data_IF_388599026955
#
_entry.id   IF_388599026955
#
_cell.length_a   1.000
_cell.length_b   1.000
_cell.length_c   1.000
_cell.angle_alpha   90.00
_cell.angle_beta   90.00
_cell.angle_gamma   90.00
#
_symmetry.space_group_name_H-M   'P 1'
#
loop_
_entity.id
_entity.type
_entity.pdbx_description
1 polymer ?
#
# COMPACT_ATOMS: atom_id res chain seq x y z
N UNK A 1 44.11 -21.71 -9.67
CA UNK A 1 45.13 -21.00 -10.42
C UNK A 1 44.80 -18.96 -10.63
N UNK A 2 45.21 -18.60 -9.39
CA UNK A 2 45.48 -16.53 -8.98
C UNK A 2 46.24 -16.10 -9.47
N UNK A 3 46.17 -15.42 -10.42
CA UNK A 3 47.42 -14.52 -11.14
C UNK A 3 46.60 -12.96 -10.22
N UNK A 4 47.12 -12.61 -9.38
CA UNK A 4 47.37 -11.47 -8.79
C UNK A 4 48.07 -10.29 -9.64
N UNK A 5 47.89 -9.64 -10.90
CA UNK A 5 48.41 -8.56 -11.51
C UNK A 5 48.79 -7.51 -10.39
N UNK A 6 49.77 -6.93 -9.90
CA UNK A 6 50.94 -5.94 -9.19
C UNK A 6 50.72 -4.61 -10.24
N UNK A 7 50.33 -3.90 -10.16
CA UNK A 7 50.76 -2.43 -11.46
C UNK A 7 51.02 -1.54 -10.06
N UNK A 8 52.34 -0.79 -10.88
CA UNK A 8 53.32 -0.22 -10.20
C UNK A 8 52.99 1.61 -9.77
N UNK A 9 52.86 2.40 -8.94
CA UNK A 9 52.94 3.53 -8.72
C UNK A 9 53.63 4.35 -9.91
N UNK A 10 53.04 5.69 -10.14
CA UNK A 10 53.34 6.58 -10.51
C UNK A 10 52.72 8.09 -10.09
N UNK A 11 53.62 9.08 -9.37
CA UNK A 11 53.34 9.83 -8.59
C UNK A 11 54.01 11.34 -9.79
N UNK A 12 53.20 11.83 -10.33
CA UNK A 12 53.67 13.07 -11.21
C UNK A 12 52.81 14.01 -10.66
N UNK A 13 53.22 15.16 -9.31
CA UNK A 13 52.82 16.22 -9.15
C UNK A 13 52.87 17.28 -10.13
N UNK A 14 51.74 18.12 -10.82
CA UNK A 14 52.03 19.74 -11.37
C UNK A 14 50.85 20.18 -10.30
N UNK A 15 51.55 21.77 -9.83
CA UNK A 15 50.55 22.39 -9.40
C UNK A 15 50.25 23.53 -10.49
N UNK A 16 48.83 24.14 -10.88
CA UNK A 16 48.77 24.98 -11.25
C UNK A 16 47.37 25.29 -10.45
N UNK A 17 48.04 26.66 -10.12
CA UNK A 17 46.93 27.46 -9.21
C UNK A 17 45.62 28.34 -10.24
N UNK A 18 44.38 28.17 -9.45
CA UNK A 18 43.65 28.85 -10.56
C UNK A 18 42.50 29.12 -9.85
N UNK A 19 42.05 30.14 -9.33
CA UNK A 19 40.87 30.79 -8.58
C UNK A 19 39.58 30.26 -9.41
N UNK A 20 38.69 29.97 -8.61
CA UNK A 20 37.51 30.54 -8.38
C UNK A 20 35.88 29.96 -8.06
N UNK A 21 35.14 30.67 -7.02
CA UNK A 21 34.03 29.87 -6.90
C UNK A 21 33.89 28.52 -5.92
N UNK A 22 33.64 29.50 -4.27
CA UNK A 22 33.03 28.80 -3.56
C UNK A 22 31.29 28.35 -4.38
N UNK A 23 31.03 26.71 -4.38
CA UNK A 23 29.59 26.80 -4.50
C UNK A 23 29.13 25.83 -3.14
N UNK A 24 28.68 26.93 -2.25
CA UNK A 24 28.12 26.32 -1.31
C UNK A 24 27.05 25.66 -2.01
N UNK A 25 26.48 24.47 -1.92
CA UNK A 25 25.62 23.73 -2.33
C UNK A 25 25.26 23.17 -0.95
N UNK A 26 24.07 24.72 -0.77
CA UNK A 26 23.17 24.18 0.42
C UNK A 26 22.19 23.22 -0.52
N UNK A 27 22.17 21.87 -0.41
CA UNK A 27 21.20 21.16 -0.31
C UNK A 27 19.79 21.93 0.28
N UNK A 28 18.87 22.42 0.22
CA UNK A 28 17.56 22.73 0.49
C UNK A 28 17.32 21.70 1.14
N UNK A 29 17.41 21.18 2.23
CA UNK A 29 16.45 19.72 2.80
C UNK A 29 14.94 20.65 1.93
N UNK A 30 14.39 20.43 1.09
CA UNK A 30 13.36 20.09 0.91
C UNK A 30 12.96 18.41 1.27
N UNK A 31 13.40 18.11 3.19
CA UNK A 31 12.10 17.19 3.27
C UNK A 31 10.84 17.87 2.87
N UNK A 32 9.83 17.72 1.95
CA UNK A 32 8.79 17.27 1.98
C UNK A 32 8.93 15.92 2.70
N UNK A 33 9.03 15.89 4.28
CA UNK A 33 8.29 15.30 5.04
C UNK A 33 7.00 14.57 4.36
N UNK A 34 6.70 13.67 3.69
CA UNK A 34 5.78 13.10 3.50
C UNK A 34 4.75 12.69 4.72
N UNK A 35 3.54 13.32 4.80
CA UNK A 35 3.37 13.22 5.64
C UNK A 35 2.97 11.48 6.55
N UNK A 36 3.60 11.76 7.31
CA UNK A 36 3.77 10.59 7.81
C UNK A 36 2.17 9.62 8.19
N UNK A 37 1.03 9.17 7.53
CA UNK A 37 0.06 9.14 8.23
C UNK A 37 0.78 8.13 8.68
N UNK A 38 -0.04 8.45 10.71
CA UNK A 38 -0.09 7.42 11.15
C UNK A 38 -1.05 6.67 11.45
N UNK A 39 -1.41 5.31 11.89
CA UNK A 39 -2.32 4.11 11.67
C UNK A 39 -2.41 4.02 13.71
N UNK A 40 -3.80 4.38 13.99
CA UNK A 40 -3.97 4.61 14.73
C UNK A 40 -4.61 2.78 15.86
N UNK A 41 -5.24 2.44 14.80
CA UNK A 41 -5.96 1.35 15.13
C UNK A 41 -6.23 0.99 13.54
N UNK A 42 -6.40 -0.71 12.96
CA UNK A 42 -7.34 -1.17 12.15
C UNK A 42 -8.24 -2.62 12.70
N UNK A 43 -9.29 -2.42 12.15
CA UNK A 43 -10.39 -3.29 12.58
C UNK A 43 -10.92 -3.62 11.40
N UNK A 44 -10.97 -5.32 11.06
CA UNK A 44 -11.99 -6.02 9.88
C UNK A 44 -13.05 -7.33 10.53
N UNK A 45 -13.59 -6.60 9.71
CA UNK A 45 -15.47 -7.08 10.21
C UNK A 45 -15.48 -8.16 9.23
N UNK A 46 -16.33 -9.29 9.47
CA UNK A 46 -16.98 -9.98 9.05
C UNK A 46 -18.75 -10.66 9.26
N UNK A 47 -19.39 -9.63 8.49
CA UNK A 47 -21.10 -9.10 8.26
C UNK A 47 -21.86 -11.17 8.32
N UNK A 48 -22.56 -10.78 8.71
CA UNK A 48 -23.48 -12.50 8.22
C UNK A 48 -24.71 -11.44 8.46
N UNK A 49 -25.67 -11.95 7.42
CA UNK A 49 -27.02 -11.48 7.00
C UNK A 49 -27.64 -12.18 8.23
N UNK A 50 -28.68 -11.49 8.62
CA UNK A 50 -29.90 -11.95 9.87
C UNK A 50 -30.75 -12.31 9.27
N UNK A 51 -31.32 -13.72 9.15
CA UNK A 51 -32.36 -14.15 8.75
C UNK A 51 -34.04 -13.35 9.17
N UNK A 52 -33.97 -12.37 9.75
CA UNK A 52 -35.23 -11.72 10.46
C UNK A 52 -35.53 -10.53 9.44
N UNK A 53 -34.45 -9.68 9.49
CA UNK A 53 -34.67 -8.43 9.23
C UNK A 53 -33.60 -7.68 7.51
N UNK A 54 -32.57 -8.76 7.13
CA UNK A 54 -32.19 -8.12 6.12
C UNK A 54 -30.61 -7.75 6.50
N UNK A 55 -30.97 -7.47 7.84
CA UNK A 55 -29.01 -6.40 8.55
C UNK A 55 -28.16 -7.29 8.47
N UNK A 56 -26.81 -6.67 8.67
CA UNK A 56 -25.68 -7.59 8.77
C UNK A 56 -25.53 -7.13 10.56
N UNK A 57 -25.31 -8.79 11.05
CA UNK A 57 -24.37 -8.91 11.88
C UNK A 57 -22.87 -9.05 12.01
N UNK A 58 -22.33 -7.43 12.59
CA UNK A 58 -20.86 -7.85 11.95
C UNK A 58 -19.82 -7.59 13.38
N UNK A 59 -19.23 -8.93 12.88
CA UNK A 59 -18.43 -9.33 13.99
C UNK A 59 -16.30 -9.18 13.91
N UNK A 60 -16.03 -8.91 14.61
CA UNK A 60 -14.37 -8.11 14.75
C UNK A 60 -14.05 -9.91 14.56
N UNK A 61 -12.79 -10.13 13.02
CA UNK A 61 -12.42 -11.20 12.85
C UNK A 61 -11.12 -10.98 12.21
N UNK A 62 -9.91 -11.79 12.08
CA UNK A 62 -8.92 -11.97 11.61
C UNK A 62 -8.89 -13.04 10.21
N UNK A 63 -10.51 -13.86 10.22
CA UNK A 63 -10.74 -14.97 9.16
C UNK A 63 -12.19 -14.58 8.23
N UNK A 64 -11.46 -14.78 6.97
CA UNK A 64 -12.46 -14.64 5.63
C UNK A 64 -13.08 -15.91 4.90
N UNK A 65 -14.34 -16.52 5.82
CA UNK A 65 -15.36 -17.09 5.04
C UNK A 65 -15.70 -17.05 3.97
N UNK A 66 -15.84 -18.09 3.46
CA UNK A 66 -16.09 -17.99 2.02
C UNK A 66 -17.73 -18.61 2.10
N UNK A 67 -18.81 -17.93 2.44
CA UNK A 67 -19.90 -18.25 2.10
C UNK A 67 -20.52 -17.39 1.43
N UNK A 68 -21.37 -17.75 0.54
CA UNK A 68 -21.51 -17.13 -0.80
C UNK A 68 -22.95 -16.66 -0.45
N UNK A 69 -23.32 -15.64 -1.41
CA UNK A 69 -24.67 -14.74 -0.57
C UNK A 69 -25.06 -14.45 0.79
N UNK A 70 -24.06 -14.66 1.59
CA UNK A 70 -24.75 -14.35 2.78
C UNK A 70 -23.38 -13.46 3.94
N UNK A 71 -22.67 -13.46 3.52
CA UNK A 71 -21.58 -12.93 4.19
C UNK A 71 -21.44 -11.46 3.44
N UNK A 72 -20.95 -10.13 4.45
CA UNK A 72 -20.02 -9.19 3.75
C UNK A 72 -18.80 -8.85 4.43
N UNK A 73 -17.71 -8.28 4.16
CA UNK A 73 -16.33 -8.08 4.61
C UNK A 73 -16.47 -6.14 5.08
N UNK A 74 -16.06 -5.39 6.03
CA UNK A 74 -15.66 -4.09 6.24
C UNK A 74 -14.25 -4.14 6.86
N UNK A 75 -13.66 -3.37 6.41
CA UNK A 75 -12.50 -2.68 7.40
C UNK A 75 -12.74 -1.09 7.79
N UNK A 76 -11.91 -0.97 8.74
CA UNK A 76 -12.17 0.19 9.53
C UNK A 76 -10.34 0.80 10.03
N UNK A 77 -10.07 1.98 9.53
CA UNK A 77 -9.13 2.32 9.52
C UNK A 77 -8.35 3.67 10.31
N UNK A 78 -8.24 3.63 11.19
CA UNK A 78 -8.29 5.03 12.26
C UNK A 78 -6.78 5.77 12.16
N UNK A 79 -7.17 7.10 11.65
CA UNK A 79 -5.29 7.76 10.87
C UNK A 79 -5.72 9.05 12.25
N UNK A 80 -4.04 8.91 12.23
CA UNK A 80 -3.82 10.36 13.06
C UNK A 80 -3.21 10.87 11.99
N UNK A 81 -4.21 11.76 11.52
CA UNK A 81 -4.20 12.88 10.40
C UNK A 81 -5.17 14.00 10.20
N UNK A 82 -4.56 15.34 9.60
CA UNK A 82 -5.22 16.35 9.66
C UNK A 82 -6.20 16.47 8.11
N UNK A 83 -6.01 15.36 8.00
CA UNK A 83 -6.31 15.37 5.57
C UNK A 83 -7.79 14.88 5.78
N UNK A 84 -8.31 15.48 4.89
CA UNK A 84 -9.49 15.10 4.88
C UNK A 84 -9.68 13.99 3.82
N UNK A 85 -9.05 13.52 3.26
CA UNK A 85 -9.01 12.17 2.43
C UNK A 85 -7.64 12.10 2.20
N UNK A 86 -7.17 10.58 1.87
CA UNK A 86 -6.10 9.92 1.54
C UNK A 86 -6.62 8.47 0.47
N UNK A 87 -5.25 8.91 -0.35
CA UNK A 87 -5.32 7.49 -1.59
C UNK A 87 -4.74 5.98 -0.75
N UNK A 88 -5.81 5.14 -0.96
CA UNK A 88 -5.71 4.12 -0.54
C UNK A 88 -5.41 3.03 -1.73
N UNK A 89 -4.57 1.93 -1.05
CA UNK A 89 -4.14 0.34 -2.46
C UNK A 89 -4.45 -0.44 -1.66
N UNK A 90 -5.91 -0.99 -1.99
CA UNK A 90 -6.05 -2.51 -1.26
C UNK A 90 -5.31 -3.38 -2.30
N UNK A 91 -5.02 -4.68 -1.52
CA UNK A 91 -4.59 -5.70 -2.12
C UNK A 91 -4.60 -6.74 -1.87
N UNK A 92 -5.43 -7.77 -2.50
CA UNK A 92 -5.90 -9.00 -1.70
C UNK A 92 -5.11 -10.20 -2.96
N UNK A 93 -4.73 -10.78 -1.89
CA UNK A 93 -3.68 -12.36 -2.91
C UNK A 93 -4.69 -13.41 -2.24
N UNK A 94 -4.60 -13.95 -3.06
CA UNK A 94 -5.33 -15.56 -2.89
C UNK A 94 -4.48 -16.49 -2.50
N UNK A 95 -4.70 -17.28 -1.86
CA UNK A 95 -3.57 -18.36 -1.47
C UNK A 95 -3.29 -19.39 -2.57
N UNK A 96 -4.17 -19.15 -3.59
CA UNK A 96 -4.41 -20.22 -4.72
C UNK A 96 -4.83 -19.16 -6.38
N UNK A 97 -4.72 -19.69 -7.00
CA UNK A 97 -5.43 -19.29 -8.50
C UNK A 97 -6.95 -19.75 -8.28
N UNK A 98 -7.95 -18.46 -8.44
CA UNK A 98 -9.05 -18.70 -8.68
C UNK A 98 -9.50 -19.24 -9.86
N UNK A 99 -10.59 -19.91 -9.53
CA UNK A 99 -11.45 -21.01 -10.85
C UNK A 99 -11.84 -19.42 -11.65
N UNK A 100 -12.82 -18.87 -11.09
CA UNK A 100 -13.85 -17.46 -11.98
C UNK A 100 -12.76 -15.88 -10.70
N UNK A 101 -12.57 -15.18 -11.52
CA UNK A 101 -12.41 -13.48 -11.18
C UNK A 101 -13.08 -12.69 -11.31
N UNK A 102 -14.27 -12.06 -11.15
CA UNK A 102 -15.43 -11.67 -12.24
C UNK A 102 -15.11 -9.71 -11.26
N UNK A 103 -15.83 -9.26 -11.83
CA UNK A 103 -16.28 -7.71 -11.03
C UNK A 103 -18.11 -8.51 -10.91
N UNK A 104 -18.38 -7.10 -10.49
CA UNK A 104 -20.36 -7.38 -10.29
C UNK A 104 -20.85 -7.29 -11.63
N UNK A 105 -20.33 -7.10 -12.86
CA UNK A 105 -20.97 -7.38 -14.56
C UNK A 105 -20.24 -8.27 -14.95
N UNK A 106 -19.82 -9.53 -14.46
CA UNK A 106 -19.38 -11.04 -14.28
C UNK A 106 -17.84 -10.31 -15.88
N UNK A 107 -17.31 -9.52 -15.86
CA UNK A 107 -16.09 -8.97 -16.57
C UNK A 107 -15.01 -9.50 -15.94
N UNK A 108 -13.91 -10.31 -16.38
CA UNK A 108 -12.71 -10.51 -15.84
C UNK A 108 -11.50 -9.49 -15.15
N UNK A 109 -11.49 -9.18 -14.01
CA UNK A 109 -10.74 -8.08 -13.25
C UNK A 109 -9.11 -8.43 -13.97
N UNK A 110 -8.45 -7.12 -14.22
CA UNK A 110 -7.17 -7.34 -14.75
C UNK A 110 -6.38 -7.42 -13.52
N UNK A 111 -6.26 -9.05 -13.45
CA UNK A 111 -5.34 -9.59 -12.56
C UNK A 111 -3.98 -9.24 -12.32
N UNK A 112 -3.02 -9.59 -11.30
CA UNK A 112 -1.54 -9.76 -11.76
C UNK A 112 -0.81 -10.97 -11.17
N UNK A 113 0.11 -11.24 -11.46
CA UNK A 113 0.69 -12.59 -10.77
C UNK A 113 -0.34 -13.95 -10.92
N UNK A 114 -0.26 -14.10 -12.13
CA UNK A 114 -1.35 -15.56 -12.07
C UNK A 114 -2.34 -16.08 -11.32
N UNK A 115 -3.22 -14.41 -12.06
CA UNK A 115 -4.12 -14.45 -11.11
C UNK A 115 -5.12 -14.24 -10.28
N UNK A 116 -3.92 -14.25 -8.73
CA UNK A 116 -4.15 -14.85 -7.60
C UNK A 116 -4.63 -13.14 -6.45
N UNK A 117 -3.56 -11.86 -7.51
CA UNK A 117 -3.62 -10.62 -6.77
C UNK A 117 -4.46 -9.34 -7.73
N UNK A 118 -5.45 -9.30 -6.69
CA UNK A 118 -6.41 -8.35 -7.07
C UNK A 118 -5.71 -7.21 -6.32
N UNK A 119 -6.12 -5.84 -6.99
CA UNK A 119 -5.44 -4.39 -6.66
C UNK A 119 -6.19 -3.06 -6.83
N UNK A 120 -7.08 -2.88 -5.99
CA UNK A 120 -7.70 -1.40 -5.92
C UNK A 120 -6.61 -0.32 -5.56
N UNK A 121 -6.94 0.91 -6.41
CA UNK A 121 -6.26 2.14 -5.79
C UNK A 121 -7.68 3.34 -5.78
N UNK A 122 -7.90 3.96 -4.83
CA UNK A 122 -9.06 5.01 -4.51
C UNK A 122 -8.52 6.19 -3.74
N UNK A 123 -8.48 7.38 -3.63
CA UNK A 123 -9.18 8.43 -3.03
C UNK A 123 -10.70 8.34 -2.53
N UNK A 124 -10.09 8.12 -0.94
CA UNK A 124 -11.13 7.98 -0.14
C UNK A 124 -11.21 9.17 1.17
N UNK A 125 -12.49 9.82 1.19
CA UNK A 125 -12.49 10.60 2.08
C UNK A 125 -12.86 10.36 3.72
N UNK A 126 -11.87 10.38 4.70
CA UNK A 126 -11.67 10.69 6.10
C UNK A 126 -13.05 11.11 6.63
N UNK A 127 -13.70 10.16 7.34
CA UNK A 127 -14.89 10.41 8.62
C UNK A 127 -14.54 10.02 9.78
N UNK A 128 -14.17 11.32 10.22
CA UNK A 128 -13.46 11.39 11.60
C UNK A 128 -12.62 11.20 12.08
N UNK A 129 -11.77 11.00 10.70
CA UNK A 129 -10.50 10.40 10.75
C UNK A 129 -9.61 9.31 10.27
N UNK A 130 -11.38 8.23 10.05
CA UNK A 130 -11.44 6.75 9.82
C UNK A 130 -11.48 6.91 8.77
N UNK A 131 -10.59 6.10 7.50
CA UNK A 131 -11.33 5.63 6.24
C UNK A 131 -11.99 4.11 6.30
N UNK A 132 -12.78 3.73 5.18
CA UNK A 132 -13.61 2.49 5.85
C UNK A 132 -13.54 1.99 4.48
N UNK A 133 -13.72 0.61 4.10
CA UNK A 133 -14.21 0.14 2.60
C UNK A 133 -15.50 -1.11 3.56
N UNK A 134 -15.94 -1.65 2.40
CA UNK A 134 -17.37 -2.79 2.59
C UNK A 134 -17.12 -3.63 1.18
N UNK A 135 -17.21 -5.10 0.99
CA UNK A 135 -18.05 -5.46 -0.19
C UNK A 135 -18.82 -6.83 0.27
N UNK A 136 -19.55 -6.82 -0.34
CA UNK A 136 -20.18 -8.35 -0.46
C UNK A 136 -20.07 -8.81 -1.54
#
# INVERSE_FOLDING_TARGET
MTKKLTFLLVLTLFFSISSTASSVVSLVSNKNAEPSVRVISSHFYVGTRDSHNDNFIWIESNFVPLIPDQICYRWDIQLDTEMESVQVKEVFILPAKPKTWVDEEGMSLPLQYDNKISVTQEVIKLENGTVSNSWC
#
